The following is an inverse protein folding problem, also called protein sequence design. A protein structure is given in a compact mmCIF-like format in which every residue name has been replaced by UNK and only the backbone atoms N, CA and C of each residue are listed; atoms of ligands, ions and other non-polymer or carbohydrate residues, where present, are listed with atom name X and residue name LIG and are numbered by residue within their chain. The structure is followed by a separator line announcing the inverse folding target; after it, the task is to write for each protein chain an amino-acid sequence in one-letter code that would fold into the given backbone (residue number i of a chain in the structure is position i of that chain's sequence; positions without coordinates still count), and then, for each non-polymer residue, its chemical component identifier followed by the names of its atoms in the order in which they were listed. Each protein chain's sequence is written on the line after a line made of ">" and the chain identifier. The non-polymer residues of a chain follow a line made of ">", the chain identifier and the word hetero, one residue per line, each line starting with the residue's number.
data_IF_196806109191
#
_entry.id   IF_196806109191
#
_cell.length_a   1.000
_cell.length_b   1.000
_cell.length_c   1.000
_cell.angle_alpha   90.00
_cell.angle_beta   90.00
_cell.angle_gamma   90.00
#
_symmetry.space_group_name_H-M   'P 1'
#
loop_
_entity.id
_entity.type
_entity.pdbx_description
1 polymer ?
#
# COMPACT_ATOMS: atom_id res chain seq x y z
N UNK A 1 -6.48 1.60 -17.03
CA UNK A 1 -7.10 2.11 -15.79
C UNK A 1 -5.88 2.76 -14.57
N UNK A 2 -6.64 2.96 -13.70
CA UNK A 2 -5.81 3.80 -12.88
C UNK A 2 -5.92 3.74 -10.96
N UNK A 3 -4.84 3.36 -10.47
CA UNK A 3 -4.93 3.43 -9.20
C UNK A 3 -5.41 5.42 -8.80
N UNK A 4 -6.90 4.95 -7.35
CA UNK A 4 -6.89 5.69 -6.94
C UNK A 4 -5.46 5.82 -5.69
N UNK A 5 -4.82 6.73 -5.31
CA UNK A 5 -3.99 6.34 -4.47
C UNK A 5 -4.91 7.60 -3.04
N UNK A 6 -5.34 7.00 -1.82
CA UNK A 6 -5.20 7.38 -0.23
C UNK A 6 -3.91 8.36 0.36
N UNK A 7 -2.67 7.19 0.21
CA UNK A 7 -1.97 7.62 0.56
C UNK A 7 -0.62 7.76 -0.55
N UNK A 8 -0.41 9.21 -0.75
CA UNK A 8 1.55 9.43 -1.41
C UNK A 8 2.27 8.27 -0.95
N UNK A 9 3.18 7.89 -2.22
CA UNK A 9 4.18 7.05 -1.69
C UNK A 9 5.38 7.96 -0.89
N UNK A 10 5.62 9.37 -0.85
CA UNK A 10 5.58 9.59 0.55
C UNK A 10 5.51 9.70 2.14
N UNK A 11 4.26 9.58 2.21
CA UNK A 11 3.41 9.18 3.18
C UNK A 11 3.48 7.92 3.60
N UNK A 12 3.68 6.86 2.89
CA UNK A 12 3.84 5.84 2.67
C UNK A 12 5.33 5.27 3.29
N UNK A 13 6.07 6.03 3.48
CA UNK A 13 8.03 6.23 3.29
C UNK A 13 7.39 7.01 5.54
N UNK A 14 7.18 8.06 5.25
CA UNK A 14 6.93 8.49 6.71
C UNK A 14 6.10 7.74 7.72
N UNK A 15 5.20 6.77 7.55
CA UNK A 15 4.21 6.12 8.46
C UNK A 15 5.49 4.80 8.63
N UNK A 16 6.31 4.02 7.44
CA UNK A 16 7.42 3.22 7.53
C UNK A 16 8.45 3.61 8.67
N UNK A 17 8.90 5.06 8.36
CA UNK A 17 9.77 5.47 8.91
C UNK A 17 9.74 5.64 10.91
N UNK A 18 8.60 5.88 11.05
CA UNK A 18 7.70 6.45 12.34
C UNK A 18 7.43 4.89 13.25
N UNK A 19 7.04 4.19 12.60
CA UNK A 19 6.43 3.09 13.07
C UNK A 19 7.47 1.85 12.95
N UNK A 20 8.41 2.02 12.96
CA UNK A 20 10.17 1.16 12.85
C UNK A 20 9.97 1.25 14.13
N UNK A 21 10.12 2.56 14.79
CA UNK A 21 10.47 2.57 16.13
C UNK A 21 9.74 1.99 17.28
N UNK A 22 8.71 1.49 16.82
CA UNK A 22 7.14 0.59 17.84
C UNK A 22 7.27 -0.88 18.04
N UNK A 23 6.91 -1.36 18.75
CA UNK A 23 6.14 -2.71 19.14
C UNK A 23 5.60 -3.42 18.38
N UNK A 24 4.72 -2.68 17.97
CA UNK A 24 4.00 -3.73 16.59
C UNK A 24 4.45 -2.89 15.25
N UNK A 25 4.91 -3.68 14.32
CA UNK A 25 5.29 -3.52 12.88
C UNK A 25 4.29 -3.64 11.80
N UNK A 26 2.97 -3.29 12.63
CA UNK A 26 2.02 -3.49 11.84
C UNK A 26 1.49 -2.35 11.13
N UNK A 27 1.89 -1.38 11.15
CA UNK A 27 1.37 -0.24 10.42
C UNK A 27 2.71 -0.08 9.08
N UNK A 28 3.62 -0.95 9.01
CA UNK A 28 4.98 -0.74 7.96
C UNK A 28 4.18 -2.22 7.30
N UNK A 29 3.74 -3.37 7.70
CA UNK A 29 3.51 -4.34 6.84
C UNK A 29 1.88 -4.11 5.80
N UNK A 30 1.04 -3.39 6.39
CA UNK A 30 0.10 -2.60 5.56
C UNK A 30 0.87 -2.07 4.23
N UNK A 31 1.59 -0.62 5.04
CA UNK A 31 2.47 0.13 3.76
C UNK A 31 3.36 -0.58 2.78
N UNK A 32 3.77 -1.99 3.37
CA UNK A 32 4.68 -2.37 2.28
C UNK A 32 4.13 -3.08 1.17
N UNK A 33 2.21 -3.44 1.54
CA UNK A 33 1.28 -4.53 1.18
C UNK A 33 0.87 -3.74 -0.13
N UNK A 34 0.75 -2.36 0.11
CA UNK A 34 0.36 -1.40 -0.74
C UNK A 34 1.19 -1.00 -1.61
N UNK A 35 2.72 -0.85 -1.49
CA UNK A 35 3.83 -0.39 -1.90
C UNK A 35 3.69 -2.11 -3.43
N UNK A 36 3.40 -3.34 -3.09
CA UNK A 36 3.53 -4.44 -3.54
C UNK A 36 2.14 -4.32 -4.61
N UNK A 37 1.08 -3.82 -4.29
CA UNK A 37 0.21 -3.82 -5.15
C UNK A 37 0.52 -2.77 -6.20
N UNK A 38 0.97 -1.67 -5.87
CA UNK A 38 1.06 -0.67 -6.80
C UNK A 38 2.39 -0.96 -7.99
N UNK A 39 2.94 -1.65 -7.16
CA UNK A 39 4.19 -2.55 -8.34
C UNK A 39 3.32 -3.70 -9.17
N UNK A 40 2.86 -4.52 -8.59
CA UNK A 40 1.94 -5.68 -9.49
C UNK A 40 0.73 -4.73 -10.31
N UNK A 41 0.34 -3.34 -10.08
CA UNK A 41 -0.62 -3.20 -10.99
C UNK A 41 0.17 -2.22 -12.30
N UNK A 42 1.49 -1.84 -11.73
CA UNK A 42 1.81 -1.25 -12.70
C UNK A 42 2.69 -2.21 -14.01
N UNK A 43 3.24 -3.14 -13.44
CA UNK A 43 3.42 -4.27 -14.02
C UNK A 43 2.41 -4.70 -15.09
N UNK A 44 1.20 -5.43 -14.85
CA UNK A 44 0.39 -5.73 -15.43
C UNK A 44 0.09 -4.47 -16.55
N UNK A 45 -0.31 -3.20 -16.06
CA UNK A 45 -0.22 -1.99 -16.79
C UNK A 45 1.03 -2.11 -18.17
N UNK A 46 2.16 -2.48 -17.86
CA UNK A 46 3.38 -2.19 -19.11
C UNK A 46 3.10 -3.59 -19.81
N UNK A 47 2.73 -4.49 -19.44
CA UNK A 47 2.60 -6.08 -20.16
C UNK A 47 1.66 -5.81 -21.33
N UNK A 48 0.59 -4.69 -20.82
CA UNK A 48 -0.84 -4.61 -21.54
C UNK A 48 -0.65 -3.74 -22.61
N UNK A 49 0.52 -2.66 -22.21
CA UNK A 49 0.94 -1.49 -23.51
C UNK A 49 1.98 -2.11 -24.36
N UNK A 50 2.88 -3.03 -23.98
CA UNK A 50 3.62 -3.96 -24.77
C UNK A 50 3.56 -4.94 -25.26
N UNK A 51 1.53 -5.00 -25.33
CA UNK A 51 1.24 -5.85 -26.80
C UNK A 51 1.62 -5.59 -28.00
N UNK A 52 1.83 -6.96 -28.35
CA UNK A 52 2.07 -7.29 -30.17
C UNK A 52 1.04 -7.93 -31.17
N UNK A 53 1.15 -8.25 -32.15
CA UNK A 53 -0.06 -9.11 -32.81
C UNK A 53 0.10 -10.22 -32.75
N UNK A 54 1.70 -11.04 -31.81
CA UNK A 54 1.37 -12.20 -31.87
C UNK A 54 0.98 -12.71 -30.38
N UNK A 55 0.35 -11.76 -29.49
CA UNK A 55 -0.17 -12.22 -28.55
C UNK A 55 -1.84 -12.83 -28.13
N UNK A 56 -2.03 -13.07 -27.77
CA UNK A 56 -3.75 -13.76 -27.72
C UNK A 56 -4.69 -13.11 -26.65
N UNK A 57 -5.80 -12.98 -27.09
CA UNK A 57 -6.58 -12.52 -26.33
C UNK A 57 -7.06 -13.17 -25.01
N UNK A 58 -6.33 -14.16 -24.49
CA UNK A 58 -6.74 -15.08 -23.24
C UNK A 58 -5.83 -14.40 -22.84
N UNK A 59 -4.22 -13.81 -23.23
CA UNK A 59 -3.43 -13.74 -22.36
C UNK A 59 -3.82 -11.78 -22.32
N UNK A 60 -4.26 -10.90 -22.49
CA UNK A 60 -4.93 -10.00 -22.91
C UNK A 60 -5.83 -9.95 -21.26
N UNK A 61 -6.74 -10.95 -21.35
CA UNK A 61 -7.62 -11.19 -20.52
C UNK A 61 -7.16 -11.72 -19.05
N UNK A 62 -6.38 -12.27 -18.89
CA UNK A 62 -4.95 -12.57 -17.64
C UNK A 62 -4.51 -11.21 -17.04
N UNK A 63 -4.35 -10.12 -17.76
CA UNK A 63 -3.63 -9.06 -17.01
C UNK A 63 -4.46 -8.05 -17.15
N UNK A 64 -5.87 -7.48 -17.49
CA UNK A 64 -6.45 -7.26 -17.03
C UNK A 64 -7.49 -7.55 -15.86
N UNK A 65 -7.91 -8.55 -15.69
CA UNK A 65 -8.43 -9.23 -14.98
C UNK A 65 -7.04 -9.64 -13.50
N UNK A 66 -5.92 -9.43 -14.18
CA UNK A 66 -4.83 -9.80 -12.51
C UNK A 66 -5.27 -7.88 -12.24
N UNK A 67 -4.70 -6.91 -12.83
CA UNK A 67 -4.66 -5.51 -12.71
C UNK A 67 -5.99 -4.97 -11.87
N UNK A 68 -7.55 -5.45 -12.23
CA UNK A 68 -8.92 -5.31 -11.76
C UNK A 68 -8.59 -5.70 -10.07
N UNK A 69 -8.11 -7.09 -10.26
CA UNK A 69 -8.37 -7.35 -8.79
C UNK A 69 -7.52 -6.41 -7.49
N UNK A 70 -5.93 -6.59 -8.63
CA UNK A 70 -5.19 -5.86 -7.36
C UNK A 70 -5.25 -4.26 -7.28
N UNK A 71 -6.72 -3.21 -8.04
CA UNK A 71 -6.82 -2.45 -7.57
C UNK A 71 -7.80 -2.73 -6.44
N UNK A 72 -8.62 -3.38 -6.73
CA UNK A 72 -10.03 -3.63 -5.56
C UNK A 72 -8.77 -3.52 -4.01
N UNK A 73 -7.42 -4.47 -4.32
CA UNK A 73 -6.67 -5.25 -2.94
C UNK A 73 -6.15 -4.14 -2.69
N UNK A 74 -5.82 -3.25 -3.45
CA UNK A 74 -5.18 -1.96 -3.34
C UNK A 74 -5.69 -0.68 -2.36
N UNK A 75 -7.15 -0.58 -2.59
CA UNK A 75 -8.02 -0.17 -2.31
C UNK A 75 -8.54 -0.25 -0.59
N UNK A 76 -9.07 -1.37 -0.68
CA UNK A 76 -9.11 -2.21 0.54
C UNK A 76 -7.63 -2.20 1.69
N UNK A 77 -6.39 -2.19 1.22
CA UNK A 77 -5.44 -2.30 1.84
C UNK A 77 -5.07 -1.06 2.30
N UNK A 78 -5.29 0.45 1.51
CA UNK A 78 -5.31 1.71 1.66
C UNK A 78 -6.44 2.08 3.12
N UNK A 79 -7.44 1.44 2.83
CA UNK A 79 -8.39 1.70 3.70
C UNK A 79 -8.17 1.27 5.21
N UNK A 80 -7.38 -0.16 4.99
CA UNK A 80 -7.10 -0.78 6.64
C UNK A 80 -5.98 0.11 7.27
N UNK A 81 -5.04 0.52 6.21
CA UNK A 81 -3.74 1.57 6.69
C UNK A 81 -4.66 2.53 7.66
N UNK A 82 -5.76 3.15 6.71
CA UNK A 82 -6.21 4.30 7.55
C UNK A 82 -6.91 4.28 8.66
N UNK A 83 -7.48 3.10 8.74
CA UNK A 83 -7.88 2.57 10.10
C UNK A 83 -6.82 2.73 11.31
N UNK A 84 -6.31 1.55 10.95
CA UNK A 84 -4.98 1.25 11.41
C UNK A 84 -4.49 2.39 12.41
N UNK A 85 -3.89 3.69 11.10
CA UNK A 85 -3.48 5.27 12.19
C UNK A 85 -4.59 5.83 12.86
N UNK A 86 -5.69 5.39 12.89
CA UNK A 86 -7.06 5.93 13.67
C UNK A 86 -7.10 5.49 14.73
N UNK A 87 -6.81 3.83 14.87
CA UNK A 87 -6.81 2.93 16.17
C UNK A 87 -5.56 3.70 17.04
N UNK A 88 -4.44 3.54 15.84
CA UNK A 88 -3.01 4.57 16.94
C UNK A 88 -3.38 5.36 17.23
N UNK A 89 -3.98 5.88 16.95
CA UNK A 89 -4.15 8.05 17.21
C UNK A 89 -3.65 8.67 16.31
N UNK A 90 -2.72 8.33 15.14
CA UNK A 90 -1.95 9.00 14.30
C UNK A 90 -3.00 10.47 14.50
N UNK A 91 -2.15 11.56 14.13
CA UNK A 91 -2.65 13.23 13.26
C UNK A 91 -2.15 12.85 11.90
N UNK A 92 -3.34 12.51 11.36
CA UNK A 92 -3.25 12.06 9.64
C UNK A 92 -3.01 13.67 8.72
N UNK A 93 -3.31 15.11 9.89
CA UNK A 93 -2.72 15.70 9.05
C UNK A 93 -1.20 16.56 9.10
N UNK A 94 -0.29 16.54 9.51
CA UNK A 94 0.63 16.33 10.38
C UNK A 94 1.51 14.79 10.00
N UNK A 95 0.97 13.46 9.77
CA UNK A 95 1.52 12.68 9.21
C UNK A 95 2.43 11.99 10.87
N UNK A 96 1.72 12.26 11.94
CA UNK A 96 2.72 12.35 13.06
C UNK A 96 1.97 11.09 14.12
N UNK A 97 2.36 9.76 14.83
CA UNK A 97 1.97 9.10 15.71
C UNK A 97 2.43 10.06 17.29
N UNK A 98 1.60 9.88 17.59
CA UNK A 98 1.13 10.42 19.03
C UNK A 98 2.28 9.96 19.98
N UNK A 99 2.33 11.44 20.81
CA UNK A 99 3.65 10.80 22.39
C UNK A 99 3.35 9.40 22.86
N UNK A 100 2.35 9.45 23.11
CA UNK A 100 1.96 7.94 24.21
C UNK A 100 2.29 6.94 23.88
N UNK A 101 1.91 6.61 22.31
CA UNK A 101 2.64 5.61 21.69
C UNK A 101 4.02 5.58 21.87
N UNK A 102 5.01 6.13 22.08
CA UNK A 102 6.33 6.27 22.04
C UNK A 102 6.79 5.93 23.38
N UNK A 103 5.83 4.52 23.75
CA UNK A 103 6.34 3.70 25.26
C UNK A 103 7.50 2.48 24.17
N UNK A 104 8.96 3.14 24.73
CA UNK A 104 10.12 2.22 24.29
C UNK A 104 10.00 1.02 24.64
N UNK A 105 10.35 -0.10 24.00
CA UNK A 105 10.69 -1.17 24.64
C UNK A 105 11.63 -0.76 25.85
N UNK A 106 11.10 -1.04 27.03
CA UNK A 106 12.13 -1.74 28.20
C UNK A 106 12.13 -3.30 27.82
N UNK A 107 13.48 -3.70 27.56
CA UNK A 107 13.72 -5.00 27.36
C UNK A 107 13.53 -5.18 28.75
N UNK A 108 13.08 -6.56 28.72
CA UNK A 108 13.17 -7.35 29.87
C UNK A 108 13.66 -8.83 29.37
#
# INVERSE_FOLDING_TARGET
>A
MKLDNKFSAYQLAIINEQAALYTCACPIHVSLQIANLRKLFNYQLECMANETASDSDIQMQVHRRIAEVTKQAHQLMEQCLDEVLDLEGWDKTKMEMPAGLRKRINGN
#
